data_IF_571192531811
#
_entry.id   IF_571192531811
#
_cell.length_a   1.000
_cell.length_b   1.000
_cell.length_c   1.000
_cell.angle_alpha   90.00
_cell.angle_beta   90.00
_cell.angle_gamma   90.00
#
_symmetry.space_group_name_H-M   'P 1'
#
loop_
_entity.id
_entity.type
_entity.pdbx_description
1 polymer ?
#
# COMPACT_ATOMS: atom_id res chain seq x y z
N UNK A 1 9.25 -3.12 24.52
CA UNK A 1 9.19 -2.83 23.44
C UNK A 1 7.39 -2.24 23.64
N UNK A 2 6.21 -1.49 23.17
CA UNK A 2 5.47 -1.49 23.74
C UNK A 2 4.72 -1.09 22.25
N UNK A 3 3.63 -1.52 22.13
CA UNK A 3 2.31 -1.46 21.18
C UNK A 3 1.12 -0.91 21.33
N UNK A 4 1.71 0.15 20.72
CA UNK A 4 0.05 1.19 20.41
C UNK A 4 -0.70 0.57 19.32
N UNK A 5 -1.61 0.10 19.54
CA UNK A 5 -2.68 -0.31 18.47
C UNK A 5 -4.03 1.08 18.04
N UNK A 6 -4.14 1.00 16.55
CA UNK A 6 -4.96 1.95 15.99
C UNK A 6 -6.11 2.07 16.72
N UNK A 7 -6.31 3.56 16.94
CA UNK A 7 -7.33 4.16 17.72
C UNK A 7 -7.67 3.54 19.14
N UNK A 8 -6.30 3.25 19.84
CA UNK A 8 -5.99 3.38 21.25
C UNK A 8 -5.96 4.54 22.16
N UNK A 9 -7.31 4.52 23.04
CA UNK A 9 -7.39 5.77 23.89
C UNK A 9 -6.21 6.08 24.68
N UNK A 10 -6.57 6.98 24.97
CA UNK A 10 -5.02 7.81 26.13
C UNK A 10 -4.79 7.24 26.92
N UNK A 11 -6.23 6.42 28.06
CA UNK A 11 -6.00 6.00 28.85
C UNK A 11 -5.59 4.17 28.60
N UNK A 12 -5.98 4.00 27.64
CA UNK A 12 -5.35 2.55 27.11
C UNK A 12 -3.71 2.56 27.10
N UNK A 13 -3.36 3.87 26.52
CA UNK A 13 -2.37 3.97 26.25
C UNK A 13 -1.02 4.43 27.45
N UNK A 14 -1.95 5.09 28.42
CA UNK A 14 -1.31 5.03 29.56
C UNK A 14 -1.38 4.12 30.38
N UNK A 15 -1.97 3.25 30.35
CA UNK A 15 -2.20 1.94 31.27
C UNK A 15 -1.25 0.70 30.70
N UNK A 16 -1.00 0.72 29.66
CA UNK A 16 0.06 0.34 29.01
C UNK A 16 1.48 0.50 29.54
N UNK A 17 1.93 1.93 29.38
CA UNK A 17 2.88 3.08 30.12
C UNK A 17 3.22 2.86 31.34
N UNK A 18 2.17 2.36 32.36
CA UNK A 18 2.60 2.05 33.26
C UNK A 18 2.83 0.99 33.75
N UNK A 19 2.48 -0.55 32.93
CA UNK A 19 2.44 -1.63 33.33
C UNK A 19 3.71 -1.85 32.80
N UNK A 20 4.34 -1.62 31.80
CA UNK A 20 5.79 -1.42 31.29
C UNK A 20 6.60 -0.81 32.08
N UNK A 21 6.15 0.18 32.93
CA UNK A 21 7.06 1.18 33.96
C UNK A 21 7.52 1.91 33.25
N UNK A 22 7.40 2.71 32.39
CA UNK A 22 7.89 3.64 31.31
C UNK A 22 7.29 5.31 32.33
N UNK A 23 6.20 4.86 33.04
CA UNK A 23 5.44 6.24 33.62
C UNK A 23 5.39 5.89 35.18
N UNK A 24 5.20 7.28 36.22
CA UNK A 24 5.04 6.70 37.23
C UNK A 24 3.63 6.99 37.79
N UNK A 25 2.87 7.56 36.96
CA UNK A 25 1.14 7.82 37.47
C UNK A 25 0.84 7.86 35.82
N UNK A 26 -0.45 7.74 35.91
CA UNK A 26 -1.63 7.35 34.19
C UNK A 26 -1.81 8.75 34.23
N UNK A 27 -2.37 9.11 35.70
CA UNK A 27 -3.19 10.03 35.48
C UNK A 27 -2.51 11.64 35.30
N UNK A 28 -1.74 11.38 36.15
CA UNK A 28 -0.78 12.68 35.91
C UNK A 28 -0.01 12.63 34.08
N UNK A 29 -0.12 11.78 33.34
CA UNK A 29 0.23 11.18 31.94
C UNK A 29 -0.75 11.90 31.63
N UNK A 30 -2.35 11.56 31.44
CA UNK A 30 -3.14 11.82 30.63
C UNK A 30 -3.68 13.50 31.10
N UNK A 31 -2.94 13.81 32.38
CA UNK A 31 -3.22 15.44 32.61
C UNK A 31 -2.47 16.02 31.17
N UNK A 32 -1.15 16.09 31.26
CA UNK A 32 -0.31 16.44 30.81
C UNK A 32 -0.18 16.34 29.32
N UNK A 33 -0.98 15.17 28.46
CA UNK A 33 -1.21 15.13 27.20
C UNK A 33 -2.40 15.89 27.23
N UNK A 34 -3.50 16.07 27.96
CA UNK A 34 -4.55 16.89 27.85
C UNK A 34 -4.03 18.39 27.50
N UNK A 35 -3.66 18.89 28.67
CA UNK A 35 -2.68 20.32 28.01
C UNK A 35 -2.28 20.41 27.22
N UNK A 36 -1.30 19.51 26.34
CA UNK A 36 -0.61 19.48 25.49
C UNK A 36 -1.49 19.38 23.74
N UNK A 37 -2.45 19.73 23.57
CA UNK A 37 -3.36 20.16 22.77
C UNK A 37 -3.07 19.26 20.99
N UNK A 38 -2.27 18.15 21.20
CA UNK A 38 -2.25 17.42 20.45
C UNK A 38 -2.16 15.75 20.30
N UNK A 39 -2.96 15.84 21.91
CA UNK A 39 -3.00 14.00 22.15
C UNK A 39 -3.98 13.30 21.86
N UNK A 40 -4.79 14.13 20.68
CA UNK A 40 -5.88 13.37 20.20
C UNK A 40 -4.98 12.90 18.94
N UNK A 41 -3.43 13.09 18.36
CA UNK A 41 -2.87 12.67 17.61
C UNK A 41 -1.21 12.05 17.80
N UNK A 42 -2.15 10.72 18.70
CA UNK A 42 -1.15 9.50 19.03
C UNK A 42 -1.36 8.81 17.88
N UNK A 43 0.26 8.53 17.46
CA UNK A 43 0.19 7.68 16.06
C UNK A 43 -0.14 6.27 16.70
N UNK A 44 -0.13 5.39 16.06
CA UNK A 44 0.08 3.75 16.33
C UNK A 44 1.31 3.38 16.04
N UNK A 45 1.28 2.28 16.12
CA UNK A 45 2.79 1.77 16.31
C UNK A 45 3.92 1.06 17.07
N UNK A 46 4.80 1.03 16.93
CA UNK A 46 5.34 -0.13 18.15
C UNK A 46 6.55 0.59 18.98
N UNK A 47 6.60 1.10 19.50
CA UNK A 47 7.64 2.14 20.25
C UNK A 47 8.72 1.53 21.29
N UNK A 48 10.05 1.48 21.01
CA UNK A 48 10.88 1.29 21.64
C UNK A 48 11.58 2.71 22.45
N UNK A 49 11.34 2.25 24.17
CA UNK A 49 11.65 3.39 24.94
C UNK A 49 12.96 2.83 25.88
N UNK A 50 14.11 3.13 25.44
CA UNK A 50 15.07 2.51 26.03
C UNK A 50 15.35 2.68 27.75
N UNK A 51 14.53 4.10 28.20
CA UNK A 51 14.71 4.59 29.98
C UNK A 51 13.57 5.06 30.10
N UNK A 52 13.21 5.03 31.69
CA UNK A 52 12.04 5.67 31.87
C UNK A 52 12.36 7.61 31.77
N UNK A 53 11.59 7.94 30.47
CA UNK A 53 11.24 9.27 30.26
C UNK A 53 10.40 10.13 31.03
N UNK A 54 10.80 11.38 30.99
CA UNK A 54 9.34 11.69 31.45
C UNK A 54 7.93 11.61 30.49
N UNK A 55 7.39 12.17 31.23
CA UNK A 55 6.23 11.73 30.73
C UNK A 55 5.72 12.58 29.43
N UNK A 56 6.24 14.08 29.76
CA UNK A 56 6.27 14.93 28.26
C UNK A 56 7.05 14.40 27.75
N UNK A 57 8.48 13.62 27.53
CA UNK A 57 8.90 13.15 26.32
C UNK A 57 8.49 12.19 25.57
N UNK A 58 7.30 11.51 26.33
CA UNK A 58 6.92 10.34 25.76
C UNK A 58 5.45 10.68 25.21
N UNK A 59 5.16 11.49 25.44
CA UNK A 59 3.84 12.32 25.03
C UNK A 59 4.05 13.07 23.57
N UNK A 60 5.07 13.57 23.37
CA UNK A 60 5.93 14.14 22.03
C UNK A 60 6.36 13.57 21.43
N UNK A 61 7.27 12.28 21.88
CA UNK A 61 7.42 10.86 20.80
C UNK A 61 6.17 10.44 20.32
N UNK A 62 5.12 9.96 21.00
CA UNK A 62 4.02 9.33 20.75
C UNK A 62 2.86 10.03 19.55
N UNK A 63 3.00 10.98 19.91
CA UNK A 63 2.65 12.39 18.90
C UNK A 63 3.50 12.55 17.79
N UNK A 64 4.52 12.86 17.66
CA UNK A 64 5.48 13.02 16.52
C UNK A 64 5.48 11.44 15.60
N UNK A 65 5.57 10.56 16.16
CA UNK A 65 5.55 9.01 15.52
C UNK A 65 6.83 8.84 15.59
N UNK A 66 8.15 9.17 16.69
CA UNK A 66 9.14 8.79 16.71
C UNK A 66 9.08 7.57 17.91
N UNK A 67 8.89 6.48 16.60
CA UNK A 67 8.58 4.65 17.35
C UNK A 67 10.38 4.45 17.78
N UNK A 68 11.60 4.74 17.18
CA UNK A 68 12.73 4.58 18.45
C UNK A 68 13.16 3.19 17.03
N UNK A 69 12.59 2.33 16.52
CA UNK A 69 12.61 1.49 15.35
C UNK A 69 12.73 1.77 14.34
N UNK A 70 14.10 1.30 13.26
CA UNK A 70 13.75 1.42 12.49
C UNK A 70 13.14 1.12 11.08
N UNK A 71 12.44 2.05 10.14
CA UNK A 71 11.82 0.88 9.33
C UNK A 71 12.67 0.44 8.35
N UNK A 72 11.77 -0.88 7.72
CA UNK A 72 12.94 -1.70 6.52
C UNK A 72 12.38 -0.81 5.64
N UNK A 73 13.22 -0.42 4.62
CA UNK A 73 13.09 -0.13 3.11
C UNK A 73 12.81 -1.47 2.20
N UNK A 74 11.29 -1.91 1.92
CA UNK A 74 10.99 -2.67 1.14
C UNK A 74 11.02 -1.93 -0.43
N UNK A 75 11.23 -2.68 -1.60
CA UNK A 75 10.94 -2.50 -2.62
C UNK A 75 9.99 -3.09 -3.77
N UNK A 76 9.08 -2.59 -3.83
CA UNK A 76 8.33 -3.66 -4.50
C UNK A 76 8.29 -3.09 -6.06
N UNK A 77 9.13 -4.31 -6.66
CA UNK A 77 8.97 -3.80 -8.08
C UNK A 77 7.48 -4.32 -8.86
N UNK A 78 7.85 -3.22 -9.85
CA UNK A 78 6.39 -3.20 -10.91
C UNK A 78 6.39 -4.59 -11.51
N UNK A 79 5.11 -4.73 -11.59
CA UNK A 79 4.04 -6.35 -11.91
C UNK A 79 4.53 -7.63 -11.56
N UNK A 80 4.52 -7.13 -10.23
CA UNK A 80 4.44 -7.57 -9.25
C UNK A 80 3.34 -8.75 -8.71
N UNK A 81 2.96 -9.38 -8.44
CA UNK A 81 1.31 -9.86 -8.16
C UNK A 81 1.37 -9.99 -6.50
N UNK A 82 0.57 -9.79 -6.14
CA UNK A 82 -0.12 -10.48 -4.94
C UNK A 82 0.58 -11.48 -3.48
N UNK A 83 1.10 -12.61 -4.59
CA UNK A 83 1.90 -13.51 -3.86
C UNK A 83 3.09 -12.89 -3.98
N UNK A 84 3.64 -12.03 -4.84
CA UNK A 84 5.25 -11.80 -5.07
C UNK A 84 5.62 -10.71 -3.78
N UNK A 85 4.51 -10.18 -3.78
CA UNK A 85 4.19 -9.23 -3.07
C UNK A 85 4.35 -9.60 -1.34
N UNK A 86 3.43 -10.50 -0.89
CA UNK A 86 3.17 -11.66 0.31
C UNK A 86 4.66 -12.39 0.47
N UNK A 87 5.16 -12.70 -0.76
CA UNK A 87 6.95 -12.84 -0.62
C UNK A 87 7.84 -11.93 -0.11
N UNK A 88 7.62 -10.69 0.06
CA UNK A 88 8.85 -9.69 0.05
C UNK A 88 8.51 -9.53 1.58
N UNK A 89 7.20 -9.91 2.65
CA UNK A 89 7.34 -9.26 4.05
C UNK A 89 7.53 -10.53 4.94
N UNK A 90 7.67 -12.05 4.42
CA UNK A 90 7.86 -13.37 5.39
C UNK A 90 8.96 -13.14 6.19
N UNK A 91 9.88 -12.30 6.21
CA UNK A 91 10.65 -11.66 7.32
C UNK A 91 10.04 -11.11 8.51
N UNK A 92 9.18 -10.83 8.49
CA UNK A 92 8.35 -9.45 9.37
C UNK A 92 7.79 -10.64 10.44
N UNK A 93 7.94 -10.18 11.86
CA UNK A 93 7.15 -10.89 12.69
C UNK A 93 5.72 -10.94 13.19
N UNK A 94 4.76 -10.20 12.43
CA UNK A 94 4.07 -10.58 12.75
C UNK A 94 3.03 -10.99 11.22
N UNK A 95 3.80 -10.61 10.01
CA UNK A 95 2.82 -10.99 8.77
C UNK A 95 2.67 -12.54 8.88
N UNK A 96 1.09 -12.61 8.33
CA UNK A 96 0.78 -13.93 8.03
C UNK A 96 0.44 -13.68 6.44
N UNK A 97 1.03 -14.70 5.74
CA UNK A 97 0.90 -14.78 4.33
C UNK A 97 -0.60 -15.08 3.76
N UNK A 98 -1.45 -16.38 4.56
CA UNK A 98 -2.58 -16.61 4.31
C UNK A 98 -3.57 -15.64 4.58
N UNK A 99 -3.35 -14.82 5.41
CA UNK A 99 -4.44 -13.17 5.99
C UNK A 99 -3.57 -12.70 4.60
N UNK A 100 -2.90 -11.72 4.49
CA UNK A 100 -2.53 -11.44 3.12
C UNK A 100 -2.97 -11.85 2.21
N UNK A 101 -3.04 -12.45 1.53
CA UNK A 101 -3.78 -13.02 0.57
C UNK A 101 -4.59 -12.54 0.49
N UNK A 102 -5.50 -13.23 1.70
CA UNK A 102 -7.50 -13.50 1.54
C UNK A 102 -7.34 -11.85 1.56
N UNK A 103 -6.66 -11.16 2.74
CA UNK A 103 -7.15 -9.59 2.48
C UNK A 103 -6.73 -8.70 0.93
N UNK A 104 -5.53 -9.03 0.48
CA UNK A 104 -5.65 -8.48 -1.17
C UNK A 104 -6.63 -9.05 -2.06
N UNK A 105 -7.20 -10.17 -1.85
CA UNK A 105 -8.82 -10.53 -2.63
C UNK A 105 -9.17 -9.43 -3.41
N UNK A 106 -9.00 -9.58 -4.60
CA UNK A 106 -9.93 -8.55 -4.95
C UNK A 106 -9.32 -6.63 -5.39
N UNK A 107 -8.06 -7.06 -4.34
CA UNK A 107 -7.57 -5.54 -4.83
C UNK A 107 -6.24 -5.99 -5.82
N UNK A 108 -5.94 -7.04 -6.26
CA UNK A 108 -5.12 -6.96 -7.58
C UNK A 108 -4.88 -5.69 -8.20
N UNK A 109 -3.70 -5.65 -8.98
CA UNK A 109 -3.32 -4.23 -9.69
C UNK A 109 -3.60 -2.93 -8.88
N UNK A 110 -4.50 -3.19 -7.39
CA UNK A 110 -4.19 -1.76 -6.65
C UNK A 110 -3.08 -1.89 -5.43
N UNK A 111 -2.13 -2.29 -5.47
CA UNK A 111 -1.02 -2.53 -4.76
C UNK A 111 -0.18 -1.63 -5.35
N UNK A 112 -0.12 -0.88 -5.66
CA UNK A 112 0.87 0.42 -5.99
C UNK A 112 2.39 -0.05 -5.99
N UNK A 113 3.05 -0.54 -6.97
CA UNK A 113 4.43 -0.97 -6.93
C UNK A 113 5.24 0.29 -6.51
N UNK A 114 5.70 1.25 -5.55
CA UNK A 114 6.80 1.65 -4.81
C UNK A 114 7.79 1.34 -4.13
N UNK A 115 8.62 2.56 -3.87
CA UNK A 115 9.38 1.97 -2.47
C UNK A 115 8.77 2.34 -1.34
N UNK A 116 8.32 1.32 -0.33
CA UNK A 116 8.06 1.48 1.33
C UNK A 116 8.77 1.30 2.26
N UNK A 117 8.23 2.03 3.69
CA UNK A 117 8.75 1.76 4.65
C UNK A 117 8.43 1.34 5.82
N UNK A 118 8.83 0.15 6.33
CA UNK A 118 7.83 -0.64 7.09
C UNK A 118 8.45 -1.02 8.55
N UNK A 119 7.80 -1.00 9.17
CA UNK A 119 8.31 -1.86 10.45
C UNK A 119 7.85 -3.46 10.98
N UNK A 120 8.96 -3.88 10.73
CA UNK A 120 9.00 -5.76 11.04
C UNK A 120 8.28 -5.91 11.48
N UNK A 121 6.91 -5.17 12.47
CA UNK A 121 6.27 -5.78 12.83
C UNK A 121 4.61 -5.28 12.11
N UNK A 122 5.12 -4.79 11.35
CA UNK A 122 3.68 -4.61 10.58
C UNK A 122 2.90 -5.34 9.85
N UNK A 123 1.57 -5.34 10.20
CA UNK A 123 0.74 -6.62 9.42
C UNK A 123 0.24 -6.54 8.42
N UNK A 124 -0.48 -7.37 7.74
CA UNK A 124 -0.87 -7.40 6.24
C UNK A 124 -1.86 -6.09 6.28
N UNK A 125 -2.72 -6.14 7.18
CA UNK A 125 -3.98 -4.98 6.86
C UNK A 125 -3.08 -3.29 6.39
N UNK A 126 -1.92 -3.29 7.62
CA UNK A 126 -1.29 -1.86 7.44
C UNK A 126 -0.43 -2.05 6.13
N UNK A 127 -0.14 -3.22 5.78
CA UNK A 127 0.69 -2.89 4.23
C UNK A 127 -0.17 -3.24 3.36
N UNK A 128 -1.68 -3.57 3.28
CA UNK A 128 -2.56 -3.49 2.07
C UNK A 128 -3.01 -1.95 2.14
N UNK A 129 -3.41 -1.28 3.43
CA UNK A 129 -3.79 -0.26 3.53
C UNK A 129 -2.71 1.28 2.67
N UNK A 130 -1.70 1.01 3.37
CA UNK A 130 -0.56 2.00 2.66
C UNK A 130 -0.31 1.83 1.38
N UNK A 131 -0.74 0.70 0.59
CA UNK A 131 0.26 0.72 -0.82
C UNK A 131 -1.38 0.62 -1.47
N UNK A 132 -2.46 0.71 -1.28
CA UNK A 132 -3.77 1.21 -1.68
C UNK A 132 -4.21 2.80 -1.18
N UNK A 133 -3.67 3.25 -0.21
CA UNK A 133 -3.88 4.44 -0.09
C UNK A 133 -2.74 5.38 -0.94
N UNK A 134 -1.35 4.66 -1.09
CA UNK A 134 -0.50 5.22 -2.58
C UNK A 134 -1.12 4.94 -4.00
N UNK A 135 -1.57 3.84 -4.27
CA UNK A 135 -2.41 3.76 -5.22
C UNK A 135 -3.60 4.94 -5.63
N UNK A 136 -3.98 4.98 -4.61
CA UNK A 136 -5.58 6.28 -4.67
C UNK A 136 -4.80 7.29 -5.05
N UNK A 137 -3.38 8.18 -3.91
CA UNK A 137 -3.03 9.06 -4.26
C UNK A 137 -2.26 9.17 -5.54
N UNK A 138 -1.47 8.53 -6.45
CA UNK A 138 -0.34 8.60 -7.38
C UNK A 138 -1.83 8.50 -8.37
N UNK A 139 -2.74 7.41 -8.30
CA UNK A 139 -3.75 7.10 -9.37
C UNK A 139 -5.27 7.90 -9.80
N UNK A 140 -5.39 7.94 -8.37
CA UNK A 140 -6.58 8.67 -8.31
C UNK A 140 -8.46 7.21 -8.64
N UNK A 141 -8.84 7.52 -9.15
CA UNK A 141 -9.88 6.82 -9.45
C UNK A 141 -10.08 6.35 -10.66
N UNK A 142 -10.21 4.98 -11.50
CA UNK A 142 -9.91 4.35 -12.73
C UNK A 142 -10.87 3.74 -12.73
N UNK A 143 -11.49 3.63 -13.85
CA UNK A 143 -12.10 2.30 -14.17
C UNK A 143 -11.67 0.73 -14.07
N UNK A 144 -12.14 -0.24 -13.53
CA UNK A 144 -11.49 -1.52 -13.79
C UNK A 144 -10.72 -2.36 -15.00
N UNK A 145 -11.44 -1.75 -16.31
CA UNK A 145 -11.43 -1.86 -17.53
C UNK A 145 -9.84 -1.53 -18.06
N UNK A 146 -9.99 0.23 -17.40
CA UNK A 146 -8.42 0.43 -17.77
C UNK A 146 -7.07 0.26 -16.43
N UNK A 147 -7.28 -0.35 -15.55
CA UNK A 147 -6.64 -1.10 -14.63
C UNK A 147 -6.42 -2.23 -15.30
N UNK A 148 -6.96 -3.03 -16.25
CA UNK A 148 -6.93 -4.55 -16.70
C UNK A 148 -6.10 -4.11 -17.83
N UNK A 149 -6.50 -3.07 -19.04
CA UNK A 149 -5.85 -2.77 -19.93
C UNK A 149 -4.50 -2.45 -19.82
N UNK A 150 -3.93 -1.76 -18.30
CA UNK A 150 -2.71 -1.39 -18.09
C UNK A 150 -1.79 -2.66 -17.76
N UNK A 151 -2.11 -3.33 -17.21
CA UNK A 151 -1.91 -4.54 -16.83
C UNK A 151 -1.45 -5.86 -17.78
N UNK A 152 -2.36 -5.53 -18.86
CA UNK A 152 -1.96 -6.48 -20.11
C UNK A 152 -0.89 -5.70 -21.22
N UNK A 153 -1.23 -4.42 -21.00
CA UNK A 153 0.20 -3.51 -21.93
C UNK A 153 1.26 -3.78 -20.79
N UNK A 154 1.40 -3.79 -19.95
CA UNK A 154 2.47 -3.88 -19.04
C UNK A 154 3.38 -5.48 -19.18
N UNK A 155 2.81 -6.04 -19.56
CA UNK A 155 2.93 -7.69 -19.46
C UNK A 155 4.15 -7.57 -21.05
N UNK A 156 3.32 -7.37 -21.71
CA UNK A 156 3.27 -7.00 -23.65
C UNK A 156 4.80 -6.28 -23.82
N UNK A 157 4.85 -4.80 -22.98
CA UNK A 157 5.58 -4.05 -23.19
C UNK A 157 6.74 -4.24 -22.48
N UNK A 158 8.37 -3.77 -23.67
CA UNK A 158 9.62 -4.17 -22.92
C UNK A 158 9.83 -2.54 -22.37
N UNK A 159 9.61 -1.79 -23.13
CA UNK A 159 9.80 -0.17 -22.48
C UNK A 159 8.80 0.69 -23.07
N UNK A 160 9.01 2.06 -22.18
CA UNK A 160 7.72 2.95 -22.15
C UNK A 160 7.28 3.35 -23.93
N UNK A 161 8.31 3.40 -24.41
CA UNK A 161 7.56 3.57 -25.95
C UNK A 161 6.78 2.56 -26.67
N UNK A 162 7.15 1.48 -26.27
CA UNK A 162 6.42 0.18 -26.57
C UNK A 162 4.70 0.55 -26.18
N UNK A 163 4.77 1.13 -24.66
CA UNK A 163 3.58 0.98 -24.31
C UNK A 163 3.15 1.77 -24.51
N UNK A 164 3.18 3.31 -25.32
CA UNK A 164 1.96 3.95 -26.10
C UNK A 164 1.47 3.26 -27.36
N UNK A 165 2.85 2.56 -27.64
CA UNK A 165 2.34 2.19 -29.19
C UNK A 165 1.22 0.95 -28.90
N UNK A 166 1.28 0.21 -28.08
CA UNK A 166 0.72 -1.03 -28.05
C UNK A 166 -0.25 -0.70 -27.04
N UNK A 167 -0.62 0.52 -26.48
CA UNK A 167 -1.98 0.34 -25.80
C UNK A 167 -2.42 1.68 -27.37
N UNK A 168 -2.30 2.25 -28.21
CA UNK A 168 -3.01 2.34 -29.06
C UNK A 168 -3.50 1.29 -30.06
N UNK A 169 -3.23 0.17 -30.08
CA UNK A 169 -3.08 -0.73 -31.01
C UNK A 169 -4.26 -1.58 -30.56
N UNK A 170 -4.27 -1.81 -29.10
CA UNK A 170 -4.97 -2.40 -28.43
C UNK A 170 -6.66 -2.01 -27.87
N UNK A 171 -6.50 -0.34 -27.93
CA UNK A 171 -7.93 0.13 -27.85
C UNK A 171 -8.66 0.13 -28.97
N UNK A 172 -7.77 0.35 -30.15
CA UNK A 172 -8.23 0.34 -31.77
C UNK A 172 -8.94 -1.25 -32.07
N UNK A 173 -8.26 -2.10 -31.27
CA UNK A 173 -8.66 -3.41 -31.13
C UNK A 173 -10.01 -3.76 -30.86
N UNK A 174 -10.11 -3.40 -29.36
CA UNK A 174 -11.36 -2.96 -29.05
C UNK A 174 -12.38 -2.16 -29.99
N UNK A 175 -11.90 -1.09 -30.37
CA UNK A 175 -13.19 -0.03 -31.11
C UNK A 175 -13.55 -0.90 -32.35
N UNK A 176 -12.70 -1.87 -32.51
CA UNK A 176 -13.62 -2.50 -33.74
C UNK A 176 -14.23 -4.03 -33.83
N UNK A 177 -13.86 -4.52 -32.61
CA UNK A 177 -14.75 -5.41 -31.70
C UNK A 177 -13.57 -6.62 -32.23
N UNK A 178 -12.26 -6.44 -32.22
CA UNK A 178 -11.58 -7.57 -32.82
C UNK A 178 -10.80 -8.13 -31.39
N UNK A 179 -10.83 -9.61 -31.37
CA UNK A 179 -9.78 -10.12 -30.33
C UNK A 179 -8.76 -9.63 -29.62
N UNK A 180 -8.41 -9.46 -28.27
CA UNK A 180 -7.17 -8.82 -28.40
C UNK A 180 -5.49 -9.55 -28.28
N UNK A 181 -5.81 -10.95 -28.23
CA UNK A 181 -5.36 -11.99 -28.43
C UNK A 181 -3.47 -11.42 -28.06
N UNK A 182 -3.51 -11.55 -26.52
CA UNK A 182 -2.40 -11.27 -25.36
C UNK A 182 -1.97 -12.50 -24.39
N UNK A 183 -0.99 -12.87 -24.84
CA UNK A 183 -0.04 -13.84 -24.11
C UNK A 183 -0.18 -14.31 -23.19
N UNK A 184 0.02 -12.40 -22.12
CA UNK A 184 0.12 -12.41 -21.00
C UNK A 184 -1.38 -12.51 -19.78
N UNK A 185 -1.95 -13.15 -20.72
CA UNK A 185 -3.65 -13.49 -19.64
C UNK A 185 -3.26 -15.08 -19.24
N UNK A 186 -2.63 -15.73 -20.38
CA UNK A 186 -2.81 -17.21 -20.26
C UNK A 186 -2.20 -18.06 -18.72
N UNK A 187 -1.20 -17.19 -18.34
CA UNK A 187 -0.72 -17.50 -16.65
C UNK A 187 -1.92 -17.17 -15.56
N UNK A 188 -2.74 -16.34 -15.94
CA UNK A 188 -3.83 -15.93 -14.93
C UNK A 188 -5.18 -17.06 -15.28
N UNK A 189 -4.98 -17.59 -16.55
CA UNK A 189 -6.33 -18.92 -16.54
C UNK A 189 -5.49 -20.18 -16.04
N UNK A 190 -4.56 -20.38 -16.14
CA UNK A 190 -4.01 -21.63 -16.05
C UNK A 190 -3.47 -22.19 -15.01
N UNK A 191 -3.16 -20.95 -13.81
CA UNK A 191 -2.97 -21.02 -12.80
C UNK A 191 -1.25 -21.98 -12.52
N UNK A 192 -0.37 -22.36 -13.91
CA UNK A 192 0.73 -22.38 -14.01
C UNK A 192 1.71 -21.35 -13.91
N UNK A 193 2.22 -20.77 -12.46
CA UNK A 193 3.22 -20.22 -12.67
C UNK A 193 4.95 -20.95 -13.13
N UNK A 194 5.06 -21.07 -14.10
CA UNK A 194 6.92 -20.83 -14.35
C UNK A 194 6.43 -20.80 -16.27
N UNK A 195 6.60 -19.36 -16.49
CA UNK A 195 7.49 -18.85 -17.65
C UNK A 195 7.89 -17.23 -17.05
N UNK A 196 9.48 -17.67 -17.07
CA UNK A 196 10.20 -16.41 -17.08
C UNK A 196 10.06 -14.96 -16.48
N UNK A 197 11.32 -14.84 -15.61
CA UNK A 197 12.00 -13.68 -15.15
C UNK A 197 11.66 -12.86 -16.61
N UNK A 198 11.29 -11.68 -16.75
CA UNK A 198 10.71 -10.34 -17.38
C UNK A 198 9.58 -9.94 -17.27
N UNK A 199 9.28 -8.22 -16.82
CA UNK A 199 9.73 -6.97 -17.50
C UNK A 199 8.98 -6.19 -16.96
N UNK A 200 9.15 -4.74 -16.58
CA UNK A 200 9.20 -3.62 -15.78
C UNK A 200 7.88 -2.81 -16.31
N UNK A 201 7.19 -2.35 -15.52
CA UNK A 201 6.02 -1.30 -15.52
C UNK A 201 5.38 -0.34 -16.10
N UNK A 202 4.27 -0.31 -16.71
CA UNK A 202 3.76 1.42 -16.01
C UNK A 202 2.27 1.39 -16.05
N UNK A 203 2.24 2.32 -14.26
CA UNK A 203 0.80 2.87 -14.48
C UNK A 203 0.38 4.43 -14.83
N UNK A 204 2.38 5.14 -14.94
CA UNK A 204 1.99 6.37 -15.24
C UNK A 204 1.68 7.34 -16.74
N UNK A 205 1.29 6.21 -17.96
CA UNK A 205 0.47 6.56 -18.59
C UNK A 205 -0.83 7.13 -18.35
N UNK A 206 -1.51 6.80 -17.58
CA UNK A 206 -2.89 7.39 -17.24
C UNK A 206 -3.64 8.65 -16.97
N UNK A 207 -2.34 9.03 -16.12
CA UNK A 207 -2.46 10.46 -15.56
C UNK A 207 -1.97 11.58 -16.02
N UNK A 208 -1.23 12.21 -17.30
CA UNK A 208 -0.77 12.93 -17.80
C UNK A 208 -0.56 12.69 -18.99
N UNK A 209 -0.66 11.93 -19.81
CA UNK A 209 -0.12 12.02 -20.79
C UNK A 209 -1.63 11.32 -22.32
N UNK A 210 -2.09 10.63 -21.38
CA UNK A 210 -3.53 9.85 -22.33
C UNK A 210 -4.56 10.23 -22.26
N UNK A 211 -4.98 11.08 -21.64
CA UNK A 211 -6.38 12.22 -22.72
C UNK A 211 -7.34 11.32 -23.57
N UNK A 212 -8.38 10.74 -24.04
CA UNK A 212 -8.52 10.33 -24.98
C UNK A 212 -8.19 11.57 -26.12
N UNK A 213 -8.01 11.36 -27.19
CA UNK A 213 -8.30 12.17 -28.28
C UNK A 213 -9.45 12.37 -28.05
N UNK A 214 -9.46 13.91 -27.89
CA UNK A 214 -11.61 14.33 -28.11
C UNK A 214 -12.19 13.96 -29.30
N UNK A 215 -13.04 12.37 -29.21
CA UNK A 215 -13.81 12.35 -30.19
C UNK A 215 -15.28 11.88 -29.98
N UNK A 216 -16.27 12.58 -30.28
CA UNK A 216 -17.43 12.77 -29.79
C UNK A 216 -18.62 11.73 -29.44
N UNK A 217 -18.57 11.27 -28.54
CA UNK A 217 -19.48 9.89 -28.01
C UNK A 217 -20.63 10.89 -27.18
N UNK A 218 -21.76 11.36 -28.03
CA UNK A 218 -22.73 11.43 -26.94
C UNK A 218 -23.34 9.91 -26.02
N UNK A 219 -23.14 10.22 -24.87
CA UNK A 219 -24.17 9.56 -23.96
C UNK A 219 -25.50 9.24 -24.86
N UNK A 220 -25.68 7.43 -24.94
CA UNK A 220 -26.57 6.62 -24.92
C UNK A 220 -26.55 5.95 -24.29
N UNK A 221 -27.47 6.72 -23.36
CA UNK A 221 -28.14 6.20 -22.78
C UNK A 221 -29.42 5.82 -23.12
N UNK A 222 -30.27 4.62 -22.43
CA UNK A 222 -32.08 4.50 -23.20
C UNK A 222 -33.00 5.85 -22.74
#
# INVERSE_FOLDING_TARGET
MIRIKKGASLREVSGLMKNENLIKNKTAFVVAAGISAKANKIKHGDYLFEKRTSALAIIRRVVRGEFGVQPVKIVVPEGSDNLDIAGMFSDFEYFDKEKFIKESEGKEGYLFPDTYLFFKTAEAEEIIGEMTANFKKKVGDISKDALIMASMIEKEASNGQDRKVISGILWKRIKINMPLQVDAVFPYITGEKEISKLIRLTIRIFTKDCRPVQSPIQVWTP
#
